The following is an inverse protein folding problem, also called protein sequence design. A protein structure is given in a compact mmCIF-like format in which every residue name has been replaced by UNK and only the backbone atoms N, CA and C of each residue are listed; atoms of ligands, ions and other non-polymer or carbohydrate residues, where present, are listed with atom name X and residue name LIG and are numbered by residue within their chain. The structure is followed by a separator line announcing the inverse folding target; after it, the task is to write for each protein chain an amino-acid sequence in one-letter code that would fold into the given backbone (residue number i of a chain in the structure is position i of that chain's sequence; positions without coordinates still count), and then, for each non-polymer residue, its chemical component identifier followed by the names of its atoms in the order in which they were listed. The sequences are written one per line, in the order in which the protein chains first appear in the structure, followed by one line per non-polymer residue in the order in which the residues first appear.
data_IF_764993064843
#
_entry.id   IF_764993064843
#
_cell.length_a   1.000
_cell.length_b   1.000
_cell.length_c   1.000
_cell.angle_alpha   90.00
_cell.angle_beta   90.00
_cell.angle_gamma   90.00
#
_symmetry.space_group_name_H-M   'P 1'
#
loop_
_entity.id
_entity.type
_entity.pdbx_description
1 polymer ?
#
# COMPACT_ATOMS: atom_id res chain seq x y z
N UNK A 1 34.04 21.25 45.33
CA UNK A 1 32.81 20.88 44.88
C UNK A 1 32.90 20.32 43.02
N UNK A 2 33.24 19.53 43.00
CA UNK A 2 33.40 19.12 41.53
C UNK A 2 32.65 17.82 41.12
N UNK A 3 31.95 16.78 41.59
CA UNK A 3 31.50 15.68 41.73
C UNK A 3 30.00 15.65 41.25
N UNK A 4 29.77 16.53 40.98
CA UNK A 4 28.02 16.31 41.12
C UNK A 4 27.67 16.36 39.42
N UNK A 5 28.50 17.27 38.85
CA UNK A 5 27.89 17.76 37.57
C UNK A 5 27.72 16.57 36.41
N UNK A 6 29.32 15.95 36.62
CA UNK A 6 29.72 14.74 35.86
C UNK A 6 28.64 13.81 35.45
N UNK A 7 27.45 13.24 36.38
CA UNK A 7 27.02 12.46 36.77
C UNK A 7 25.68 12.43 36.33
N UNK A 8 25.07 13.83 35.94
CA UNK A 8 23.73 14.67 35.40
C UNK A 8 23.70 14.50 33.66
N UNK A 9 25.15 14.97 33.44
CA UNK A 9 25.45 14.60 31.82
C UNK A 9 24.99 13.55 31.16
N UNK A 10 25.91 12.64 31.92
CA UNK A 10 25.77 10.90 31.42
C UNK A 10 23.91 10.56 31.37
N UNK A 11 23.56 11.20 32.66
CA UNK A 11 21.92 10.16 32.65
C UNK A 11 21.05 10.87 31.64
N UNK A 12 21.28 12.01 31.66
CA UNK A 12 20.76 12.62 30.45
C UNK A 12 21.23 12.41 28.78
N UNK A 13 21.82 12.31 28.58
CA UNK A 13 22.51 11.63 27.17
C UNK A 13 22.07 9.80 27.20
N UNK A 14 22.21 9.26 28.36
CA UNK A 14 21.37 7.96 28.33
C UNK A 14 19.76 7.95 28.18
N UNK A 15 19.35 8.78 28.72
CA UNK A 15 17.93 9.11 28.58
C UNK A 15 17.37 9.38 26.74
N UNK A 16 18.53 10.18 26.60
CA UNK A 16 17.98 10.24 25.17
C UNK A 16 18.05 10.12 23.79
N UNK A 17 19.48 8.95 24.37
CA UNK A 17 19.67 7.33 23.58
C UNK A 17 18.49 6.93 23.53
N UNK A 18 17.60 6.47 24.92
CA UNK A 18 16.61 5.24 24.93
C UNK A 18 15.21 6.10 24.26
N UNK A 19 15.32 7.22 23.66
CA UNK A 19 14.11 7.79 23.12
C UNK A 19 14.26 8.39 21.61
N UNK A 20 16.12 7.84 21.20
CA UNK A 20 16.22 8.26 19.77
C UNK A 20 15.98 6.61 18.79
N UNK A 21 16.07 5.11 18.92
CA UNK A 21 15.92 4.08 18.07
C UNK A 21 14.56 3.60 18.06
N UNK A 22 13.50 4.21 18.43
CA UNK A 22 12.21 2.99 17.54
C UNK A 22 11.74 4.35 16.73
N UNK A 23 12.35 4.11 15.59
CA UNK A 23 12.33 4.70 14.41
C UNK A 23 11.49 3.86 14.37
N UNK A 24 9.38 4.05 14.09
CA UNK A 24 8.66 2.93 13.34
C UNK A 24 9.26 2.51 12.20
N UNK A 25 9.88 1.61 11.55
CA UNK A 25 9.89 1.27 10.62
C UNK A 25 7.96 1.37 10.12
N UNK A 26 8.24 2.27 8.73
CA UNK A 26 6.65 1.85 8.22
C UNK A 26 5.80 0.59 7.80
N UNK A 27 5.04 0.54 8.94
CA UNK A 27 4.38 -0.68 9.26
C UNK A 27 3.60 -0.57 8.04
N UNK A 28 4.09 -2.13 7.34
CA UNK A 28 2.91 -2.56 6.17
C UNK A 28 1.63 -2.69 6.43
N UNK A 29 0.98 -1.72 5.41
CA UNK A 29 -0.71 -1.38 6.15
C UNK A 29 -1.17 -2.38 4.84
N UNK A 30 -2.55 -3.72 5.82
CA UNK A 30 -3.05 -4.21 5.09
C UNK A 30 -3.96 -3.09 4.82
N UNK A 31 -5.44 -2.96 4.01
CA UNK A 31 -6.09 -2.27 3.29
C UNK A 31 -7.61 -2.89 3.08
N UNK A 32 -8.96 -3.03 3.04
CA UNK A 32 -9.36 -4.05 2.79
C UNK A 32 -10.73 -3.09 2.26
N UNK A 33 -11.34 -3.77 0.67
CA UNK A 33 -12.09 -2.90 0.06
C UNK A 33 -13.41 -3.99 0.05
N UNK A 34 -14.32 -3.97 0.10
CA UNK A 34 -15.44 -4.55 -0.07
C UNK A 34 -17.24 -4.24 -0.99
N UNK A 35 -16.69 -4.94 -2.20
CA UNK A 35 -17.46 -4.43 -3.23
C UNK A 35 -18.85 -4.23 -3.21
N UNK A 36 -19.44 -5.29 -2.35
CA UNK A 36 -20.65 -4.89 -1.90
C UNK A 36 -21.45 -4.34 -0.85
N UNK A 37 -20.69 -3.42 0.02
CA UNK A 37 -21.24 -2.14 0.23
C UNK A 37 -20.11 -0.66 -0.17
N UNK A 38 -19.68 -0.73 -0.85
CA UNK A 38 -19.13 0.49 -1.74
C UNK A 38 -18.91 -0.01 -3.78
N UNK A 39 -19.78 0.73 -4.25
CA UNK A 39 -19.67 0.14 -5.57
C UNK A 39 -18.29 0.65 -6.36
N UNK A 40 -17.06 1.08 -5.65
CA UNK A 40 -15.84 1.40 -5.74
C UNK A 40 -15.05 1.64 -5.17
N UNK A 41 -13.81 1.54 -4.67
CA UNK A 41 -12.82 1.42 -3.75
C UNK A 41 -11.67 2.19 -4.27
N UNK A 42 -11.21 2.94 -3.37
CA UNK A 42 -10.25 4.08 -3.68
C UNK A 42 -9.09 4.01 -2.80
N UNK A 43 -7.64 3.29 -2.88
CA UNK A 43 -6.92 3.40 -1.85
C UNK A 43 -5.38 3.76 -2.39
N UNK A 44 -4.52 3.99 -1.57
CA UNK A 44 -3.30 4.24 -2.06
C UNK A 44 -1.83 3.71 -0.76
N UNK A 45 -1.03 3.00 -1.54
CA UNK A 45 -0.40 1.97 -0.92
C UNK A 45 0.95 2.67 -1.00
N UNK A 46 1.19 3.53 -0.08
CA UNK A 46 2.51 4.32 0.08
C UNK A 46 4.01 3.53 -0.27
N UNK A 47 3.84 2.43 0.61
CA UNK A 47 4.94 1.76 0.98
C UNK A 47 5.16 0.36 -0.03
N UNK A 48 6.08 -0.32 -0.28
CA UNK A 48 6.40 -1.46 -1.02
C UNK A 48 6.06 -2.56 0.09
N UNK A 49 5.30 -3.70 -0.06
CA UNK A 49 4.91 -4.49 0.43
C UNK A 49 3.30 -4.31 1.19
N UNK A 50 2.54 -3.44 0.77
CA UNK A 50 1.44 -2.64 1.12
C UNK A 50 0.80 -3.60 0.87
N UNK A 51 -0.47 -3.86 0.92
CA UNK A 51 -1.85 -4.68 0.36
C UNK A 51 -3.07 -4.01 0.20
N UNK A 52 -3.64 -4.68 -0.55
CA UNK A 52 -5.14 -4.36 -0.75
C UNK A 52 -6.23 -5.65 -1.40
N UNK A 53 -6.73 -6.18 -0.36
CA UNK A 53 -7.72 -6.83 -0.40
C UNK A 53 -8.92 -6.52 -0.56
N UNK A 54 -9.50 -6.84 -2.38
CA UNK A 54 -10.80 -6.97 -3.03
C UNK A 54 -11.88 -8.04 -2.47
N UNK A 55 -12.56 -7.78 -1.70
CA UNK A 55 -13.58 -8.18 -1.21
C UNK A 55 -14.93 -8.42 -2.52
N UNK A 56 -15.20 -9.58 -3.32
CA UNK A 56 -16.52 -9.63 -4.42
C UNK A 56 -17.36 -10.80 -4.14
N UNK A 57 -18.76 -9.63 -3.92
CA UNK A 57 -19.67 -9.64 -3.38
C UNK A 57 -20.11 -11.33 -3.99
N UNK A 58 -21.46 -11.83 -3.35
CA UNK A 58 -21.72 -13.36 -3.65
C UNK A 58 -23.08 -13.09 -5.25
N UNK A 59 -23.06 -11.58 -5.22
CA UNK A 59 -24.01 -11.70 -6.28
C UNK A 59 -23.75 -10.31 -7.03
N UNK A 60 -24.21 -9.57 -7.91
CA UNK A 60 -24.01 -8.36 -8.77
C UNK A 60 -22.59 -7.43 -9.43
N UNK A 61 -21.47 -8.93 -8.84
CA UNK A 61 -19.96 -8.41 -9.69
C UNK A 61 -19.44 -9.43 -10.26
N UNK A 62 -19.68 -9.32 -11.82
CA UNK A 62 -19.10 -10.15 -12.48
C UNK A 62 -17.20 -10.35 -12.83
N UNK A 63 -17.03 -8.94 -13.26
CA UNK A 63 -15.35 -8.47 -13.29
C UNK A 63 -15.62 -7.06 -12.49
N UNK A 64 -14.11 -6.79 -12.62
CA UNK A 64 -13.53 -5.39 -12.04
C UNK A 64 -13.29 -4.77 -13.15
N UNK A 65 -12.81 -3.33 -12.50
CA UNK A 65 -11.88 -2.28 -13.41
C UNK A 65 -11.00 -2.14 -12.27
N UNK A 66 -9.84 -1.77 -12.83
CA UNK A 66 -8.62 -1.54 -12.16
C UNK A 66 -8.16 -0.56 -12.78
N UNK A 67 -8.00 0.59 -12.18
CA UNK A 67 -7.11 1.64 -12.52
C UNK A 67 -5.87 1.86 -11.70
N UNK A 68 -4.40 1.28 -12.14
CA UNK A 68 -3.33 2.24 -11.60
C UNK A 68 -2.95 3.42 -11.75
N UNK A 69 -2.28 4.01 -10.71
CA UNK A 69 -1.36 5.22 -11.23
C UNK A 69 -0.42 5.65 -10.21
N UNK A 70 0.90 5.58 -10.95
CA UNK A 70 2.55 5.59 -10.05
C UNK A 70 2.35 6.83 -9.55
N UNK A 71 2.90 7.58 -8.54
CA UNK A 71 2.81 8.47 -8.03
C UNK A 71 3.80 8.75 -7.29
N UNK A 72 5.09 8.11 -7.42
CA UNK A 72 6.29 8.37 -7.32
C UNK A 72 7.27 9.13 -7.89
N UNK A 73 7.48 10.18 -7.22
CA UNK A 73 8.84 10.96 -8.08
C UNK A 73 9.79 10.29 -8.72
N UNK A 74 10.24 9.75 -9.17
CA UNK A 74 10.72 8.64 -10.52
C UNK A 74 11.24 7.74 -10.32
N UNK A 75 10.67 6.99 -9.48
CA UNK A 75 10.67 5.51 -9.77
C UNK A 75 9.60 4.44 -10.30
N UNK A 76 9.51 3.76 -10.94
CA UNK A 76 9.05 2.78 -11.82
C UNK A 76 8.22 2.07 -10.23
N UNK A 77 6.62 2.17 -10.12
CA UNK A 77 5.91 1.56 -9.56
C UNK A 77 5.47 -0.19 -10.17
N UNK A 78 5.64 -0.87 -9.18
CA UNK A 78 5.38 -2.40 -9.48
C UNK A 78 4.52 -2.89 -8.83
N UNK A 79 3.05 -3.18 -9.63
CA UNK A 79 2.01 -3.81 -9.11
C UNK A 79 2.10 -4.81 -9.19
N UNK A 80 1.42 -5.90 -8.10
CA UNK A 80 1.26 -7.58 -7.75
C UNK A 80 -0.04 -7.91 -7.93
N UNK A 81 -0.85 -8.61 -8.45
CA UNK A 81 -1.98 -9.52 -8.20
C UNK A 81 -1.75 -10.73 -8.09
N UNK A 82 -2.71 -11.83 -7.46
CA UNK A 82 -2.74 -13.02 -7.33
C UNK A 82 -3.85 -13.62 -8.86
N UNK A 83 -4.17 -12.36 -9.61
CA UNK A 83 -5.02 -12.32 -11.00
C UNK A 83 -4.87 -12.19 -12.34
N UNK A 84 -3.15 -12.10 -12.23
CA UNK A 84 -2.52 -11.12 -13.83
C UNK A 84 -0.90 -11.03 -12.96
N UNK A 85 -0.38 -10.95 -14.00
CA UNK A 85 0.59 -10.49 -13.74
C UNK A 85 1.46 -9.66 -13.50
N UNK A 86 2.83 -9.38 -12.68
CA UNK A 86 2.76 -8.10 -12.19
C UNK A 86 2.96 -6.96 -13.58
N UNK A 87 2.17 -5.78 -13.14
CA UNK A 87 2.31 -4.57 -13.97
C UNK A 87 3.10 -3.36 -13.82
N UNK A 88 4.23 -3.21 -14.11
CA UNK A 88 5.35 -1.73 -14.07
C UNK A 88 4.85 -0.53 -14.86
N UNK A 89 4.60 0.38 -14.16
CA UNK A 89 4.51 1.84 -14.17
C UNK A 89 5.12 2.38 -14.36
N UNK A 90 6.09 3.21 -15.10
CA UNK A 90 6.52 4.31 -15.20
C UNK A 90 6.27 5.89 -14.33
N UNK A 91 7.12 6.51 -13.92
CA UNK A 91 6.67 7.88 -13.35
C UNK A 91 5.90 8.37 -14.14
N UNK A 92 6.46 8.82 -15.39
CA UNK A 92 5.55 9.54 -16.34
C UNK A 92 4.67 8.84 -16.55
N UNK A 93 4.14 7.69 -16.43
CA UNK A 93 3.07 7.02 -17.82
C UNK A 93 1.64 7.03 -17.18
N UNK A 94 1.22 7.30 -18.43
CA UNK A 94 -0.95 7.61 -18.21
C UNK A 94 -1.31 6.26 -17.60
N UNK A 95 -2.23 6.60 -16.46
CA UNK A 95 -2.55 5.44 -15.76
C UNK A 95 -3.13 4.22 -16.56
N UNK A 96 -2.87 3.31 -16.30
CA UNK A 96 -2.52 1.68 -16.15
C UNK A 96 -4.09 1.47 -15.73
N UNK A 97 -5.48 0.80 -16.92
CA UNK A 97 -6.55 0.41 -16.59
C UNK A 97 -6.45 -0.79 -17.67
N UNK A 98 -6.78 -1.88 -16.44
CA UNK A 98 -7.21 -3.42 -16.70
C UNK A 98 -8.94 -3.82 -16.03
N UNK A 99 -9.41 -4.44 -16.76
CA UNK A 99 -10.85 -5.23 -16.71
C UNK A 99 -10.70 -6.26 -17.03
N UNK A 100 -11.17 -7.39 -15.35
CA UNK A 100 -11.02 -8.40 -14.93
C UNK A 100 -11.99 -9.34 -14.57
N UNK A 101 -12.27 -10.31 -15.26
CA UNK A 101 -13.45 -11.07 -15.13
C UNK A 101 -13.07 -11.72 -13.48
N UNK A 102 -13.94 -11.65 -12.36
CA UNK A 102 -13.89 -12.04 -11.05
C UNK A 102 -15.46 -13.77 -10.97
N UNK A 103 -14.70 -14.39 -10.38
CA UNK A 103 -15.56 -14.75 -9.50
C UNK A 103 -16.73 -14.51 -8.18
N UNK A 104 -18.06 -14.54 -8.58
CA UNK A 104 -18.60 -14.28 -6.97
C UNK A 104 -18.43 -14.70 -6.18
N UNK A 105 -18.49 -14.46 -4.84
CA UNK A 105 -18.09 -14.61 -3.29
C UNK A 105 -16.32 -15.16 -3.14
N UNK A 106 -15.72 -14.18 -3.86
CA UNK A 106 -14.42 -14.43 -4.09
C UNK A 106 -13.38 -13.16 -3.39
N UNK A 107 -12.52 -13.12 -3.44
CA UNK A 107 -11.08 -12.46 -3.02
C UNK A 107 -10.51 -11.96 -4.05
N UNK A 108 -9.69 -10.99 -4.15
CA UNK A 108 -8.42 -10.55 -4.85
C UNK A 108 -7.83 -9.51 -4.36
N UNK A 109 -6.56 -10.20 -4.44
CA UNK A 109 -5.47 -9.21 -3.16
C UNK A 109 -4.64 -8.38 -4.54
N UNK A 110 -4.15 -6.94 -4.14
CA UNK A 110 -3.28 -6.19 -5.14
C UNK A 110 -2.02 -5.34 -3.80
N UNK A 111 -1.06 -5.97 -4.22
CA UNK A 111 0.45 -6.10 -3.20
C UNK A 111 1.26 -4.17 -4.39
N UNK A 112 1.89 -3.59 -3.60
CA UNK A 112 3.02 -2.55 -4.14
C UNK A 112 4.22 -3.34 -3.75
N UNK A 113 4.63 -3.84 -5.19
CA UNK A 113 5.76 -4.95 -4.98
C UNK A 113 7.08 -3.61 -5.56
N UNK A 114 7.30 -2.35 -5.27
CA UNK A 114 8.28 -2.01 -6.03
C UNK A 114 9.65 -2.22 -5.04
N UNK A 115 10.81 -2.13 -5.69
CA UNK A 115 11.99 -2.97 -4.99
C UNK A 115 12.27 -1.45 -3.87
N UNK A 116 11.99 -0.26 -4.93
CA UNK A 116 12.45 0.85 -3.76
C UNK A 116 11.28 1.12 -2.77
N UNK A 117 11.72 1.24 -1.68
CA UNK A 117 10.91 2.08 -0.51
C UNK A 117 9.97 3.58 -1.02
N UNK A 118 9.39 4.13 -0.25
CA UNK A 118 8.12 4.96 -0.73
C UNK A 118 7.41 5.54 -1.94
N UNK A 119 7.84 4.08 -2.68
CA UNK A 119 7.21 4.31 -4.09
C UNK A 119 5.48 3.91 -4.58
N UNK A 120 4.73 5.28 -4.26
CA UNK A 120 3.63 5.66 -4.02
C UNK A 120 2.93 4.57 -5.21
N UNK A 121 1.94 3.72 -5.24
CA UNK A 121 0.79 3.40 -5.98
C UNK A 121 -0.46 3.87 -5.23
N UNK A 122 -1.37 4.60 -6.63
CA UNK A 122 -2.64 4.42 -6.23
C UNK A 122 -3.64 3.38 -7.10
N UNK A 123 -4.26 2.82 -6.49
CA UNK A 123 -5.59 1.88 -6.88
C UNK A 123 -6.50 1.89 -6.53
N UNK A 124 -7.48 2.36 -8.06
CA UNK A 124 -9.09 2.02 -8.22
C UNK A 124 -9.54 0.67 -8.54
N UNK A 125 -10.64 0.47 -7.98
CA UNK A 125 -11.40 -0.60 -8.09
C UNK A 125 -13.02 -0.62 -8.35
N UNK A 126 -13.58 -0.45 -9.91
CA UNK A 126 -14.83 -0.65 -9.48
C UNK A 126 -15.38 -1.94 -10.05
N UNK A 127 -17.02 -2.67 -8.94
CA UNK A 127 -17.41 -3.54 -9.16
C UNK A 127 -18.30 -3.23 -10.14
N UNK A 128 -18.45 -4.37 -11.52
CA UNK A 128 -19.31 -4.08 -12.54
C UNK A 128 -19.85 -5.38 -12.41
N UNK A 129 -21.54 -4.98 -12.84
CA UNK A 129 -22.44 -6.31 -13.22
C UNK A 129 -22.80 -6.29 -15.05
N UNK A 130 -21.94 -7.04 -15.64
CA UNK A 130 -22.27 -7.38 -17.19
C UNK A 130 -23.69 -8.20 -17.19
#
# INVERSE_FOLDING_TARGET
MKKALGKVIVAFFFCLLSFAVVSPSPAMAAEYCFLGQEPQCFRELPFSGDLLYVDIPEFGVSSIDVILTNFSNGNEAVVNSDIDYPIVIAPDDRPVQRNYPVVPRSSVTFSNESPVPDTLVRIRVFGNSR
#
